data_IF_001365184068
#
_entry.id   IF_001365184068
#
_cell.length_a   1.000
_cell.length_b   1.000
_cell.length_c   1.000
_cell.angle_alpha   90.00
_cell.angle_beta   90.00
_cell.angle_gamma   90.00
#
_symmetry.space_group_name_H-M   'P 1'
#
loop_
_entity.id
_entity.type
_entity.pdbx_description
1 polymer ?
#
# COMPACT_ATOMS: atom_id res chain seq x y z
N UNK A 1 -12.61 15.12 11.84
CA UNK A 1 -12.50 14.73 10.45
C UNK A 1 -11.28 14.51 9.79
N UNK A 2 -11.13 16.51 10.04
CA UNK A 2 -10.01 16.69 9.20
C UNK A 2 -8.46 16.20 9.70
N UNK A 3 -8.36 15.69 10.82
CA UNK A 3 -7.28 15.22 11.05
C UNK A 3 -6.84 13.57 10.64
N UNK A 4 -8.14 12.98 10.53
CA UNK A 4 -7.99 11.50 9.66
C UNK A 4 -7.15 11.57 8.70
N UNK A 5 -8.10 12.15 7.93
CA UNK A 5 -7.65 13.09 6.04
C UNK A 5 -6.55 12.70 6.24
N UNK A 6 -5.84 14.35 6.90
CA UNK A 6 -4.76 14.69 6.92
C UNK A 6 -3.65 13.66 7.15
N UNK A 7 -3.82 12.78 8.58
CA UNK A 7 -3.25 11.88 8.75
C UNK A 7 -2.91 10.28 7.79
N UNK A 8 -4.09 10.30 6.84
CA UNK A 8 -4.21 9.41 5.37
C UNK A 8 -3.13 9.97 4.85
N UNK A 9 -3.45 11.23 4.42
CA UNK A 9 -2.48 11.81 3.31
C UNK A 9 -1.60 12.08 3.35
N UNK A 10 -0.84 12.27 4.70
CA UNK A 10 0.64 12.44 5.43
C UNK A 10 1.17 10.35 5.09
N UNK A 11 0.44 9.49 5.31
CA UNK A 11 0.92 8.20 5.41
C UNK A 11 1.03 7.58 4.18
N UNK A 12 -0.21 8.00 2.87
CA UNK A 12 -0.12 8.05 1.82
C UNK A 12 1.39 8.28 0.97
N UNK A 13 1.52 9.78 1.05
CA UNK A 13 2.83 10.29 0.96
C UNK A 13 3.86 9.64 1.41
N UNK A 14 4.20 9.10 2.30
CA UNK A 14 5.28 8.32 3.02
C UNK A 14 5.37 7.08 2.20
N UNK A 15 4.26 6.25 1.81
CA UNK A 15 4.46 5.28 1.06
C UNK A 15 4.75 5.32 -0.52
N UNK A 16 4.43 6.88 -0.89
CA UNK A 16 4.67 7.31 -2.34
C UNK A 16 5.68 7.32 -2.75
N UNK A 17 6.65 8.32 -1.78
CA UNK A 17 8.11 8.90 -1.92
C UNK A 17 9.00 7.69 -2.33
N UNK A 18 9.09 6.64 -1.53
CA UNK A 18 10.85 5.61 -2.03
C UNK A 18 10.06 5.05 -3.65
N UNK A 19 11.10 5.02 -4.07
CA UNK A 19 10.96 4.61 -5.36
C UNK A 19 11.25 2.96 -5.23
N UNK A 20 10.12 1.99 -5.61
CA UNK A 20 10.17 0.40 -4.93
C UNK A 20 10.23 0.04 -6.71
N UNK A 21 10.42 -1.57 -6.34
CA UNK A 21 10.17 -2.18 -7.78
C UNK A 21 8.83 -1.67 -8.47
N UNK A 22 8.12 -1.84 -8.20
CA UNK A 22 6.86 -1.33 -9.28
C UNK A 22 7.09 -0.15 -10.27
N UNK A 23 7.47 0.96 -9.14
CA UNK A 23 7.99 2.31 -9.83
C UNK A 23 9.03 1.83 -10.99
N UNK A 24 9.84 1.10 -10.18
CA UNK A 24 11.07 0.75 -11.46
C UNK A 24 10.35 0.14 -12.82
N UNK A 25 9.46 -0.55 -12.52
CA UNK A 25 8.87 -1.37 -13.59
C UNK A 25 8.00 -0.83 -14.34
N UNK A 26 7.02 -0.03 -13.72
CA UNK A 26 6.90 1.00 -14.51
C UNK A 26 7.23 2.06 -15.33
N UNK A 27 8.82 2.84 -14.98
CA UNK A 27 9.67 3.06 -15.61
C UNK A 27 10.27 2.82 -17.00
N UNK A 28 10.60 1.25 -16.80
CA UNK A 28 11.21 0.43 -17.39
C UNK A 28 9.93 -0.20 -18.79
N UNK A 29 9.14 -0.66 -18.35
CA UNK A 29 8.27 -0.44 -19.24
C UNK A 29 7.59 0.52 -20.30
N UNK A 30 8.11 1.73 -19.65
CA UNK A 30 7.42 3.41 -20.49
C UNK A 30 8.58 3.33 -21.38
N UNK A 31 10.09 3.57 -21.05
CA UNK A 31 10.90 3.17 -21.72
C UNK A 31 11.20 2.29 -22.98
N UNK A 32 11.01 1.17 -22.22
CA UNK A 32 10.71 0.18 -23.45
C UNK A 32 9.32 0.13 -24.57
N UNK A 33 8.23 1.14 -24.60
CA UNK A 33 7.03 0.88 -25.24
C UNK A 33 6.76 2.32 -25.64
N UNK A 34 5.82 2.75 -25.05
CA UNK A 34 6.23 4.50 -25.01
C UNK A 34 5.46 4.65 -23.43
N UNK A 35 5.57 6.52 -22.93
CA UNK A 35 4.80 7.04 -22.46
C UNK A 35 3.53 6.38 -21.83
N UNK A 36 2.68 6.42 -23.20
CA UNK A 36 1.28 5.83 -22.67
C UNK A 36 0.81 4.74 -22.19
N UNK A 37 1.66 3.93 -22.66
CA UNK A 37 1.38 2.52 -21.95
C UNK A 37 2.23 2.58 -20.85
N UNK A 38 3.03 2.93 -20.29
CA UNK A 38 3.31 3.41 -18.96
C UNK A 38 2.29 4.10 -17.91
N UNK A 39 2.56 5.35 -18.22
CA UNK A 39 1.00 5.81 -17.74
C UNK A 39 -0.47 5.03 -17.44
N UNK A 40 -0.78 4.11 -18.36
CA UNK A 40 -1.84 3.24 -18.33
C UNK A 40 -1.61 2.62 -17.32
N UNK A 41 -0.25 1.81 -16.95
CA UNK A 41 0.25 0.81 -16.28
C UNK A 41 0.05 1.77 -15.35
N UNK A 42 0.48 2.53 -14.45
CA UNK A 42 0.50 3.47 -13.78
C UNK A 42 -1.04 3.81 -12.97
N UNK A 43 -1.78 4.06 -14.19
CA UNK A 43 -3.37 4.25 -13.36
C UNK A 43 -3.87 3.08 -12.88
N UNK A 44 -3.64 1.91 -13.64
CA UNK A 44 -3.88 0.21 -13.65
C UNK A 44 -3.69 0.02 -11.77
N UNK A 45 -2.23 0.29 -11.63
CA UNK A 45 -2.05 0.13 -10.19
C UNK A 45 -2.18 1.11 -9.55
N UNK A 46 -2.81 2.48 -9.55
CA UNK A 46 -3.03 3.09 -8.05
C UNK A 46 -4.64 2.94 -8.74
N UNK A 47 -5.03 2.18 -9.36
CA UNK A 47 -6.99 2.01 -9.54
C UNK A 47 -6.73 0.47 -8.58
N UNK A 48 -6.06 -0.11 -8.45
CA UNK A 48 -6.02 -1.44 -7.77
C UNK A 48 -5.91 -1.21 -6.56
N UNK A 49 -4.95 -0.28 -5.82
CA UNK A 49 -4.59 -0.22 -4.76
C UNK A 49 -6.03 0.85 -3.88
N UNK A 50 -6.53 1.50 -5.34
CA UNK A 50 -7.54 2.53 -4.64
C UNK A 50 -8.60 1.41 -3.89
N UNK A 51 -9.15 0.34 -5.25
CA UNK A 51 -9.93 -0.54 -4.86
C UNK A 51 -9.83 -1.22 -3.30
N UNK A 52 -8.26 -1.94 -3.32
CA UNK A 52 -8.20 -2.46 -2.03
C UNK A 52 -8.43 -1.81 -0.98
N UNK A 53 -7.95 -0.43 -1.24
CA UNK A 53 -7.78 0.31 0.19
C UNK A 53 -9.51 0.67 0.10
N UNK A 54 -10.62 0.71 -0.57
CA UNK A 54 -11.51 1.01 -0.61
C UNK A 54 -12.55 -0.20 0.40
N UNK A 55 -12.13 -1.33 -0.67
CA UNK A 55 -12.80 -2.47 0.25
C UNK A 55 -12.28 -2.78 1.90
N UNK A 56 -10.80 -2.16 2.04
CA UNK A 56 -10.71 -2.34 3.66
C UNK A 56 -11.29 -1.30 4.29
N UNK A 57 -11.08 -0.33 4.15
CA UNK A 57 -11.87 1.09 4.69
C UNK A 57 -13.45 0.67 4.84
N UNK A 58 -14.17 0.51 3.56
CA UNK A 58 -15.63 -0.52 4.11
C UNK A 58 -16.12 -1.33 4.64
N UNK A 59 -15.23 -2.28 4.61
CA UNK A 59 -14.88 -3.69 5.52
C UNK A 59 -14.59 -3.90 6.84
N UNK A 60 -13.53 -2.80 7.22
CA UNK A 60 -12.67 -3.01 8.24
C UNK A 60 -13.46 -2.33 9.62
N UNK A 61 -14.52 -1.54 9.67
CA UNK A 61 -15.49 -0.91 10.82
C UNK A 61 -16.17 -2.52 11.05
N UNK A 62 -16.63 -3.54 10.42
CA UNK A 62 -17.47 -4.58 10.91
C UNK A 62 -15.98 -5.91 11.47
N UNK A 63 -14.79 -5.98 10.49
CA UNK A 63 -13.86 -6.88 11.01
C UNK A 63 -12.69 -6.52 12.10
N UNK A 64 -13.28 -4.97 12.32
CA UNK A 64 -12.01 -4.53 13.60
C UNK A 64 -12.62 -5.24 14.73
N UNK A 65 -13.74 -5.26 15.07
CA UNK A 65 -14.51 -6.54 16.34
C UNK A 65 -14.13 -7.05 16.51
N UNK A 66 -13.91 -7.89 15.39
CA UNK A 66 -13.29 -9.56 15.50
C UNK A 66 -12.43 -9.95 15.98
N UNK A 67 -11.39 -8.83 15.21
CA UNK A 67 -9.97 -8.93 14.73
C UNK A 67 -9.07 -8.71 16.17
N UNK A 68 -9.59 -7.58 17.26
CA UNK A 68 -9.20 -6.67 18.15
C UNK A 68 -8.62 -7.36 19.30
N UNK A 69 -9.50 -8.86 19.31
CA UNK A 69 -8.86 -10.22 20.80
C UNK A 69 -7.31 -10.55 20.01
N UNK A 70 -6.93 -10.36 18.99
CA UNK A 70 -5.86 -11.71 18.21
C UNK A 70 -4.95 -9.79 17.65
N UNK A 71 -5.38 -8.95 17.50
CA UNK A 71 -4.89 -7.44 16.69
C UNK A 71 -3.09 -7.89 17.09
N UNK A 72 -3.44 -8.09 19.15
CA UNK A 72 -1.58 -7.73 19.47
C UNK A 72 -0.88 -8.64 18.89
N UNK A 73 -1.28 -10.04 19.49
CA UNK A 73 -0.32 -10.68 18.65
C UNK A 73 -0.15 -10.90 17.23
N UNK A 74 -0.75 -10.51 16.23
CA UNK A 74 -0.56 -10.27 14.66
C UNK A 74 0.07 -9.25 14.76
N UNK A 75 0.09 -8.28 15.55
CA UNK A 75 1.23 -7.42 14.67
C UNK A 75 2.47 -7.65 15.70
N UNK A 76 2.83 -8.37 16.66
CA UNK A 76 3.77 -8.97 17.03
C UNK A 76 4.68 -9.47 15.94
N UNK A 77 3.77 -10.24 15.31
CA UNK A 77 4.20 -11.78 14.45
C UNK A 77 4.76 -10.69 13.27
N UNK A 78 3.55 -9.78 12.77
CA UNK A 78 3.66 -8.70 11.37
C UNK A 78 5.71 -8.26 11.81
N UNK A 79 5.80 -7.75 12.65
CA UNK A 79 7.13 -7.21 13.07
C UNK A 79 7.99 -7.87 13.06
N UNK A 80 8.07 -9.44 13.30
CA UNK A 80 9.29 -10.51 13.39
C UNK A 80 9.22 -10.41 12.12
N UNK A 81 8.47 -10.90 11.06
CA UNK A 81 8.14 -11.25 10.02
C UNK A 81 8.67 -9.96 8.97
N UNK A 82 8.59 -8.68 9.04
CA UNK A 82 8.71 -7.53 8.33
C UNK A 82 10.62 -7.36 8.67
N UNK A 83 11.25 -7.66 10.10
CA UNK A 83 12.43 -7.36 10.49
C UNK A 83 13.07 -8.65 9.69
N UNK A 84 12.36 -9.94 9.67
CA UNK A 84 13.26 -10.97 8.78
C UNK A 84 13.27 -10.92 7.72
N UNK A 85 12.43 -10.28 7.14
CA UNK A 85 12.40 -9.62 5.59
C UNK A 85 13.79 -8.64 5.55
N UNK A 86 14.34 -7.85 5.94
CA UNK A 86 14.54 -6.66 6.29
C UNK A 86 15.97 -6.64 6.37
N UNK A 87 15.95 -8.20 7.54
CA UNK A 87 17.68 -8.92 7.62
C UNK A 87 18.40 -10.05 6.34
N UNK A 88 17.10 -10.06 5.76
CA UNK A 88 17.58 -11.39 4.50
C UNK A 88 17.56 -10.31 3.28
N UNK A 89 17.15 -8.89 3.11
CA UNK A 89 18.02 -8.41 2.15
C UNK A 89 18.74 -7.03 2.35
#
# INVERSE_FOLDING_TARGET
>A
MTGAFLAGMVAGYGVAVPVGAIAILILGLSARTSFRVGAAAALAVATADGLYAAVAALGGAGLAGVIAPVAAPLRVVAAVVLLALAGHG
#
